data_IF_991659573554
#
_entry.id   IF_991659573554
#
_cell.length_a   1.000
_cell.length_b   1.000
_cell.length_c   1.000
_cell.angle_alpha   90.00
_cell.angle_beta   90.00
_cell.angle_gamma   90.00
#
_symmetry.space_group_name_H-M   'P 1'
#
loop_
_entity.id
_entity.type
_entity.pdbx_description
1 polymer ?
#
# COMPACT_ATOMS: atom_id res chain seq x y z
N UNK A 1 -42.72 40.70 -31.02
CA UNK A 1 -42.08 40.96 -32.42
C UNK A 1 -41.08 41.77 -31.93
N UNK A 2 -39.47 41.71 -32.29
CA UNK A 2 -38.71 40.96 -32.73
C UNK A 2 -37.33 40.71 -31.24
N UNK A 3 -36.90 39.30 -31.70
CA UNK A 3 -35.34 38.78 -31.56
C UNK A 3 -34.39 39.71 -31.84
N UNK A 4 -33.29 40.45 -31.33
CA UNK A 4 -32.07 40.08 -31.64
C UNK A 4 -31.25 39.41 -30.56
N UNK A 5 -30.46 38.05 -30.79
CA UNK A 5 -29.78 37.25 -29.72
C UNK A 5 -28.26 37.85 -30.58
N UNK A 6 -27.55 37.68 -29.25
CA UNK A 6 -25.80 37.79 -30.42
C UNK A 6 -25.15 36.50 -29.11
N UNK A 7 -24.90 35.52 -29.51
CA UNK A 7 -24.04 34.81 -28.61
C UNK A 7 -22.46 35.47 -28.75
N UNK A 8 -21.95 35.45 -27.82
CA UNK A 8 -20.13 34.85 -27.71
C UNK A 8 -19.92 34.03 -27.06
N UNK A 9 -19.75 32.54 -27.33
CA UNK A 9 -19.12 31.62 -27.00
C UNK A 9 -17.37 31.77 -26.79
N UNK A 10 -17.36 32.20 -25.67
CA UNK A 10 -15.86 32.06 -24.88
C UNK A 10 -15.40 30.33 -24.39
N UNK A 11 -14.72 29.61 -25.55
CA UNK A 11 -14.50 28.37 -25.37
C UNK A 11 -12.81 28.60 -24.82
N UNK A 12 -12.79 28.09 -23.55
CA UNK A 12 -11.66 28.60 -22.56
C UNK A 12 -11.61 27.59 -20.92
N UNK A 13 -11.71 26.64 -21.46
CA UNK A 13 -10.97 25.29 -20.22
C UNK A 13 -12.47 24.75 -18.66
N UNK A 14 -13.12 24.15 -19.73
CA UNK A 14 -13.11 23.17 -18.28
C UNK A 14 -12.76 22.55 -17.63
N UNK A 15 -11.81 23.56 -16.56
CA UNK A 15 -10.93 22.90 -15.79
C UNK A 15 -12.19 22.39 -14.63
N UNK A 16 -12.59 21.24 -14.52
CA UNK A 16 -13.23 20.10 -13.37
C UNK A 16 -12.71 20.59 -12.45
N UNK A 17 -13.57 21.41 -11.70
CA UNK A 17 -13.50 21.12 -10.13
C UNK A 17 -13.55 20.11 -9.48
N UNK A 18 -12.67 18.84 -10.31
CA UNK A 18 -13.00 17.53 -9.56
C UNK A 18 -11.58 18.11 -8.22
N UNK A 19 -12.36 17.24 -7.45
CA UNK A 19 -11.51 17.64 -6.02
C UNK A 19 -10.03 16.78 -6.00
N UNK A 20 -8.85 17.62 -5.56
CA UNK A 20 -7.52 16.98 -6.17
C UNK A 20 -7.70 15.15 -5.95
N UNK A 21 -7.23 15.10 -6.94
CA UNK A 21 -7.13 13.34 -6.86
C UNK A 21 -6.92 12.50 -5.42
N UNK A 22 -8.14 12.31 -5.05
CA UNK A 22 -7.79 11.27 -3.62
C UNK A 22 -6.16 10.83 -3.02
N UNK A 23 -6.01 10.14 -4.31
CA UNK A 23 -4.70 9.30 -4.45
C UNK A 23 -3.06 10.94 -4.11
N UNK A 24 -3.31 11.85 -4.92
CA UNK A 24 -2.14 12.79 -4.15
C UNK A 24 -1.78 13.48 -2.79
N UNK A 25 -2.82 13.05 -2.47
CA UNK A 25 -3.23 13.60 -0.82
C UNK A 25 -3.33 12.29 0.05
N UNK A 26 -3.23 11.16 -0.06
CA UNK A 26 -2.94 9.97 0.20
C UNK A 26 -1.31 9.86 0.00
N UNK A 27 -0.94 9.90 -0.43
CA UNK A 27 0.58 9.87 -0.82
C UNK A 27 1.29 10.99 -0.31
N UNK A 28 0.97 11.99 0.15
CA UNK A 28 1.09 13.54 0.55
C UNK A 28 1.30 13.03 2.34
N UNK A 29 0.07 12.46 2.74
CA UNK A 29 0.13 12.44 4.15
C UNK A 29 0.93 11.21 4.55
N UNK A 30 0.87 10.22 3.42
CA UNK A 30 2.03 9.01 3.39
C UNK A 30 3.66 9.33 3.84
N UNK A 31 4.08 10.40 3.10
CA UNK A 31 5.14 10.88 3.21
C UNK A 31 5.17 11.95 4.37
N UNK A 32 4.88 12.04 4.89
CA UNK A 32 4.52 13.49 6.34
C UNK A 32 4.55 12.18 7.45
N UNK A 33 4.30 11.10 6.90
CA UNK A 33 4.91 10.19 8.50
C UNK A 33 5.66 9.34 8.38
N UNK A 34 6.52 9.57 7.30
CA UNK A 34 8.10 8.66 6.69
C UNK A 34 9.15 9.85 6.95
N UNK A 35 10.12 10.14 7.33
CA UNK A 35 11.34 10.40 7.31
C UNK A 35 12.00 10.06 6.21
N UNK A 36 12.40 10.68 5.21
CA UNK A 36 13.43 10.49 3.97
C UNK A 36 14.57 11.17 3.76
N UNK A 37 15.95 9.96 4.46
CA UNK A 37 17.12 10.77 4.39
C UNK A 37 17.53 10.75 3.11
N UNK A 38 17.00 10.00 1.70
CA UNK A 38 18.03 10.19 0.37
C UNK A 38 16.93 10.97 -0.44
N UNK A 39 16.09 11.38 0.08
CA UNK A 39 15.28 12.29 -0.62
C UNK A 39 14.17 11.40 -1.93
N UNK A 40 14.20 10.38 -2.08
CA UNK A 40 13.29 9.69 -2.58
C UNK A 40 11.80 9.83 -2.85
N UNK A 41 11.38 10.39 -1.94
CA UNK A 41 9.71 11.29 -1.57
C UNK A 41 9.48 12.76 -1.73
N UNK A 42 10.79 13.59 -2.53
CA UNK A 42 11.07 14.57 -2.66
C UNK A 42 10.03 15.72 -3.43
N UNK A 43 9.27 15.15 -4.29
CA UNK A 43 8.50 15.25 -5.45
C UNK A 43 7.12 14.64 -4.47
N UNK A 44 6.90 13.92 -3.58
CA UNK A 44 5.78 13.74 -3.23
C UNK A 44 4.82 14.52 -2.44
N UNK A 45 4.32 15.90 -3.22
CA UNK A 45 3.83 16.93 -2.77
C UNK A 45 2.17 17.00 -2.81
N UNK A 46 1.83 17.68 -2.00
CA UNK A 46 0.41 18.29 -2.39
C UNK A 46 0.03 19.45 -3.28
N UNK A 47 1.11 19.99 -3.85
CA UNK A 47 1.01 20.86 -4.98
C UNK A 47 1.09 20.25 -6.69
N UNK A 48 1.27 18.65 -6.59
CA UNK A 48 1.40 18.17 -8.02
C UNK A 48 -0.06 18.15 -8.18
N UNK A 49 -0.96 18.02 -9.71
CA UNK A 49 -1.68 17.69 -10.44
C UNK A 49 -2.06 16.03 -10.41
N UNK A 50 -1.51 15.56 -10.95
CA UNK A 50 -0.88 13.72 -10.47
C UNK A 50 -0.30 13.08 -9.97
N UNK A 51 -0.22 12.05 -8.94
CA UNK A 51 0.36 11.33 -8.53
C UNK A 51 1.20 10.20 -9.32
N UNK A 52 0.85 10.45 -10.84
CA UNK A 52 2.38 9.87 -11.55
C UNK A 52 3.09 10.82 -11.88
N UNK A 53 3.20 11.49 -11.30
CA UNK A 53 4.91 12.30 -11.33
C UNK A 53 5.47 11.91 -10.49
N UNK A 54 5.04 11.57 -9.08
CA UNK A 54 5.97 11.12 -8.13
C UNK A 54 6.76 9.87 -8.49
N UNK A 55 8.57 10.47 -8.05
CA UNK A 55 9.16 9.21 -8.01
C UNK A 55 8.84 8.38 -7.40
N UNK A 56 8.72 6.96 -7.83
CA UNK A 56 8.53 5.51 -7.41
C UNK A 56 7.12 5.28 -7.39
N UNK A 57 5.92 5.89 -7.78
CA UNK A 57 4.38 5.32 -8.22
C UNK A 57 4.79 5.25 -9.71
N UNK A 58 3.75 4.20 -9.58
CA UNK A 58 3.90 3.74 -11.08
C UNK A 58 2.24 3.70 -11.13
N UNK A 59 1.54 4.07 -11.80
CA UNK A 59 0.02 4.51 -12.39
C UNK A 59 -0.29 3.48 -13.72
N UNK A 60 -1.66 3.42 -14.01
CA UNK A 60 -2.27 3.02 -14.99
C UNK A 60 -2.61 3.74 -15.96
N UNK A 61 -3.45 3.24 -17.06
CA UNK A 61 -3.97 3.95 -18.38
C UNK A 61 -4.49 5.45 -17.86
N UNK A 62 -5.60 4.84 -17.19
CA UNK A 62 -6.38 6.14 -16.76
C UNK A 62 -5.66 6.85 -15.36
N UNK A 63 -4.36 6.94 -14.82
CA UNK A 63 -3.70 7.82 -14.42
C UNK A 63 -4.21 7.11 -12.40
N UNK A 64 -4.12 5.90 -11.97
CA UNK A 64 -4.79 5.35 -10.98
C UNK A 64 -3.82 5.15 -10.45
N UNK A 65 -3.24 5.05 -8.85
CA UNK A 65 -2.12 4.12 -8.68
C UNK A 65 -2.28 2.82 -8.53
N UNK A 66 -0.74 2.15 -9.50
CA UNK A 66 -1.01 0.84 -9.01
C UNK A 66 0.23 0.54 -8.85
N UNK A 67 1.11 0.42 -8.15
CA UNK A 67 2.11 0.63 -7.72
C UNK A 67 3.30 1.55 -6.72
N UNK A 68 3.60 1.54 -6.10
CA UNK A 68 4.94 2.25 -4.87
C UNK A 68 5.96 0.72 -4.45
N UNK A 69 7.46 1.49 -5.41
CA UNK A 69 8.12 0.78 -4.65
C UNK A 69 9.08 1.64 -4.69
N UNK A 70 9.69 1.36 -3.21
CA UNK A 70 10.29 1.94 -1.86
C UNK A 70 11.12 1.23 -1.45
N UNK A 71 11.37 -0.07 -1.69
CA UNK A 71 12.69 -1.02 -1.16
C UNK A 71 14.22 -0.21 -1.46
N UNK A 72 14.27 -0.70 0.45
CA UNK A 72 16.00 -0.30 0.45
C UNK A 72 16.39 1.37 0.33
N UNK A 73 15.14 2.23 0.17
CA UNK A 73 15.09 3.64 0.48
C UNK A 73 15.52 4.53 1.63
N UNK A 74 16.17 3.46 2.21
CA UNK A 74 16.47 4.45 4.02
C UNK A 74 15.51 5.05 4.31
N UNK A 75 14.25 4.51 4.21
CA UNK A 75 12.84 5.35 5.02
C UNK A 75 12.72 5.04 6.29
N UNK A 76 12.70 5.63 7.45
CA UNK A 76 12.58 5.42 8.69
C UNK A 76 10.57 6.36 8.93
N UNK A 77 10.37 5.89 9.95
CA UNK A 77 9.26 6.47 10.48
C UNK A 77 7.60 5.23 10.76
N UNK A 78 6.61 6.15 10.31
CA UNK A 78 5.52 4.39 10.07
C UNK A 78 4.47 4.78 9.02
N UNK A 79 4.52 3.78 9.40
CA UNK A 79 2.96 3.34 7.51
C UNK A 79 1.99 4.28 7.96
N UNK A 80 1.75 5.27 7.52
CA UNK A 80 0.46 6.01 7.41
C UNK A 80 -0.85 4.92 7.05
N UNK A 81 -1.86 5.16 7.88
CA UNK A 81 -3.25 4.60 7.42
C UNK A 81 -3.86 4.83 5.67
N UNK A 82 -3.47 5.93 5.70
CA UNK A 82 -3.50 6.81 4.34
C UNK A 82 -3.52 5.81 2.94
N UNK A 83 -2.53 4.94 3.24
CA UNK A 83 -2.39 4.43 2.09
C UNK A 83 -3.45 3.20 1.63
N UNK A 84 -4.27 3.19 2.53
CA UNK A 84 -5.51 2.30 2.36
C UNK A 84 -6.37 2.55 1.49
N UNK A 85 -6.17 4.35 1.03
CA UNK A 85 -7.21 4.58 0.16
C UNK A 85 -6.99 4.82 -1.53
N UNK A 86 -5.49 3.90 -1.50
CA UNK A 86 -5.53 3.81 -2.95
C UNK A 86 -6.16 2.40 -3.41
N UNK A 87 -7.18 2.02 -3.81
CA UNK A 87 -7.50 1.10 -3.68
C UNK A 87 -7.61 0.45 -5.25
N UNK A 88 -6.91 1.04 -6.05
CA UNK A 88 -6.16 0.59 -7.17
C UNK A 88 -5.08 0.16 -6.98
N UNK A 89 -4.06 0.05 -5.80
CA UNK A 89 -3.13 -0.27 -5.65
C UNK A 89 -2.74 -2.21 -5.77
N UNK A 90 -2.26 -2.46 -7.07
CA UNK A 90 -1.75 -3.92 -7.25
C UNK A 90 -0.05 -4.41 -6.45
N UNK A 91 0.48 -3.60 -6.41
CA UNK A 91 1.95 -3.90 -5.73
C UNK A 91 2.32 -2.34 -4.38
N UNK A 92 2.92 -2.72 -3.33
CA UNK A 92 3.35 -2.18 -2.31
C UNK A 92 4.67 -2.69 -1.88
N UNK A 93 6.14 -2.44 -2.43
CA UNK A 93 7.16 -2.63 -1.83
C UNK A 93 7.87 -1.94 -0.44
N UNK A 94 8.36 -1.81 0.41
CA UNK A 94 8.79 -1.26 1.18
C UNK A 94 10.05 -1.96 2.06
N UNK A 95 10.04 -3.08 1.55
CA UNK A 95 11.31 -3.49 1.92
C UNK A 95 12.57 -3.37 2.03
N UNK A 96 13.48 -3.71 2.99
CA UNK A 96 14.61 -3.36 3.19
C UNK A 96 14.62 -1.35 3.90
N UNK A 97 13.60 -1.16 4.23
CA UNK A 97 14.21 0.28 5.16
C UNK A 97 14.00 0.17 6.94
N UNK A 98 13.49 1.07 7.50
CA UNK A 98 13.73 1.04 9.03
C UNK A 98 12.11 2.13 9.47
N UNK A 99 11.39 1.39 8.67
CA UNK A 99 9.69 1.61 9.26
C UNK A 99 9.52 0.81 10.50
N UNK A 100 9.18 1.32 11.09
CA UNK A 100 8.63 1.02 12.51
C UNK A 100 7.11 1.10 12.72
N UNK A 101 6.47 0.47 14.32
CA UNK A 101 4.79 1.32 14.38
C UNK A 101 4.30 -0.44 13.65
N UNK A 102 3.09 -0.13 14.23
CA UNK A 102 1.95 -1.45 13.86
C UNK A 102 1.86 -1.37 12.54
N UNK A 103 1.60 -2.43 11.91
CA UNK A 103 0.87 -2.41 10.31
C UNK A 103 -0.72 -1.57 10.47
N UNK A 104 -0.72 -0.83 9.50
CA UNK A 104 -1.94 -0.31 10.09
C UNK A 104 -3.36 -1.21 9.42
N UNK A 105 -4.31 -1.71 10.17
CA UNK A 105 -5.38 -2.79 10.08
C UNK A 105 -6.17 -2.23 8.56
N UNK A 106 -5.94 -1.07 8.25
CA UNK A 106 -6.53 -0.11 7.09
C UNK A 106 -6.40 -0.79 5.60
N UNK A 107 -5.05 -1.67 5.69
CA UNK A 107 -4.02 -1.93 4.14
C UNK A 107 -4.91 -3.31 3.76
N UNK A 108 -6.06 -3.73 4.80
CA UNK A 108 -6.54 -4.87 4.43
C UNK A 108 -7.60 -4.27 3.41
N UNK A 109 -8.44 -3.21 3.47
CA UNK A 109 -8.80 -2.63 2.07
C UNK A 109 -8.18 -2.67 0.62
N UNK A 110 -7.34 -2.83 0.36
CA UNK A 110 -6.14 -2.88 -0.54
C UNK A 110 -7.01 -4.61 -1.73
N UNK A 111 -8.11 -4.12 -1.66
CA UNK A 111 -8.57 -5.29 -2.58
C UNK A 111 -7.96 -5.79 -3.76
N UNK A 112 -7.18 -5.30 -4.78
CA UNK A 112 -6.62 -5.28 -5.68
C UNK A 112 -5.41 -5.15 -5.03
N UNK A 113 -4.63 -5.95 -4.20
CA UNK A 113 -3.16 -5.69 -3.97
C UNK A 113 -2.72 -7.19 -4.28
N UNK A 114 -1.72 -7.40 -4.86
CA UNK A 114 -1.68 -8.93 -5.24
C UNK A 114 -0.01 -8.92 -4.88
N UNK A 115 0.80 -7.88 -4.54
CA UNK A 115 2.31 -8.26 -3.73
C UNK A 115 2.16 -6.89 -2.67
N UNK A 116 2.82 -7.59 -1.17
CA UNK A 116 2.58 -6.83 -0.31
C UNK A 116 4.04 -6.71 0.53
N UNK A 117 5.50 -6.51 0.56
CA UNK A 117 6.50 -6.56 0.96
C UNK A 117 7.04 -5.68 1.83
N UNK A 118 6.59 -5.50 3.19
CA UNK A 118 7.42 -5.11 4.66
C UNK A 118 8.31 -5.76 5.32
N UNK A 119 8.90 -6.36 3.96
CA UNK A 119 10.17 -7.49 4.84
C UNK A 119 11.11 -6.64 5.53
N UNK A 120 12.08 -6.89 6.33
CA UNK A 120 13.61 -6.06 7.00
C UNK A 120 13.59 -4.99 7.14
N UNK A 121 12.50 -4.69 8.06
CA UNK A 121 11.80 -3.31 8.31
C UNK A 121 11.89 -3.41 10.24
N UNK A 122 11.25 -2.73 10.59
CA UNK A 122 11.66 -2.41 12.41
C UNK A 122 9.70 -2.93 12.99
N UNK A 123 8.83 -3.10 12.08
CA UNK A 123 7.48 -3.55 12.39
C UNK A 123 7.08 -3.85 13.05
N UNK A 124 6.29 -3.36 14.60
CA UNK A 124 5.95 -3.87 15.56
C UNK A 124 4.11 -4.48 15.69
N UNK A 125 3.79 -4.97 16.79
CA UNK A 125 2.43 -5.65 16.87
C UNK A 125 2.21 -6.75 16.58
N UNK A 126 0.78 -6.73 16.21
CA UNK A 126 0.42 -8.41 15.71
C UNK A 126 0.31 -7.97 13.67
N UNK A 127 0.15 -9.02 13.21
CA UNK A 127 -0.36 -9.35 11.62
C UNK A 127 -2.01 -9.33 11.93
N UNK A 128 -2.51 -8.02 11.23
CA UNK A 128 -3.88 -7.35 11.43
C UNK A 128 -4.92 -8.86 10.58
N UNK A 129 -5.85 -8.96 11.32
CA UNK A 129 -6.25 -10.03 10.83
C UNK A 129 -7.56 -9.38 9.41
N UNK A 130 -7.69 -8.26 9.23
CA UNK A 130 -8.07 -7.60 7.68
C UNK A 130 -7.28 -8.17 6.70
N UNK A 131 -6.30 -8.33 6.96
CA UNK A 131 -5.15 -8.85 5.20
C UNK A 131 -6.17 -10.45 4.90
N UNK A 132 -6.94 -10.98 5.74
CA UNK A 132 -7.41 -11.72 5.29
C UNK A 132 -8.78 -11.30 4.32
N UNK A 133 -8.59 -10.22 3.71
CA UNK A 133 -9.71 -9.44 2.53
C UNK A 133 -8.81 -9.33 1.13
N UNK A 134 -7.03 -9.21 1.32
CA UNK A 134 -7.17 -9.08 0.31
C UNK A 134 -6.91 -10.45 -0.78
N UNK A 135 -7.82 -10.08 -1.31
CA UNK A 135 -8.27 -11.72 -2.25
C UNK A 135 -7.51 -11.84 -3.39
N UNK A 136 -7.09 -11.00 -3.71
CA UNK A 136 -5.86 -11.02 -5.17
C UNK A 136 -4.38 -11.06 -4.38
N UNK A 137 -4.20 -11.11 -3.55
CA UNK A 137 -2.41 -11.48 -2.39
C UNK A 137 -2.33 -12.36 -3.28
N UNK A 138 -0.66 -12.04 -4.04
CA UNK A 138 0.09 -13.69 -4.41
C UNK A 138 1.33 -13.61 -3.40
N UNK A 139 1.75 -12.53 -2.93
CA UNK A 139 2.91 -12.63 -2.46
C UNK A 139 3.15 -11.63 -1.39
N UNK A 140 2.96 -12.17 0.26
CA UNK A 140 3.15 -11.50 1.30
C UNK A 140 3.97 -11.74 1.68
N UNK A 141 4.99 -10.93 2.58
CA UNK A 141 6.65 -10.94 2.96
C UNK A 141 6.61 -10.01 4.08
N UNK A 142 6.69 -10.28 5.03
CA UNK A 142 6.16 -9.57 6.42
C UNK A 142 8.12 -10.04 7.50
N UNK A 143 8.77 -11.28 6.54
CA UNK A 143 10.11 -11.11 7.58
C UNK A 143 11.38 -10.65 7.72
N UNK A 144 11.74 -10.79 9.07
CA UNK A 144 13.19 -9.84 9.06
C UNK A 144 12.14 -8.42 9.79
N UNK A 145 11.23 -8.76 10.80
CA UNK A 145 10.29 -7.47 11.63
C UNK A 145 10.21 -7.91 12.83
N UNK A 146 9.83 -7.01 14.23
CA UNK A 146 9.76 -7.72 15.25
C UNK A 146 8.30 -7.48 15.67
N UNK A 147 7.27 -8.84 14.54
CA UNK A 147 6.22 -8.92 14.74
C UNK A 147 5.48 -9.75 15.38
N UNK A 148 4.96 -9.97 16.97
CA UNK A 148 4.63 -10.29 17.90
C UNK A 148 3.09 -10.96 17.96
N UNK A 149 2.66 -11.64 18.90
CA UNK A 149 1.08 -12.76 18.46
C UNK A 149 1.20 -13.84 17.31
N UNK A 150 -0.24 -13.91 17.72
CA UNK A 150 -0.35 -15.61 16.73
C UNK A 150 -0.52 -15.39 15.40
N UNK A 151 -0.22 -15.91 14.05
CA UNK A 151 -0.28 -15.91 13.05
C UNK A 151 -2.19 -16.13 12.88
N UNK A 152 -2.77 -14.77 12.07
CA UNK A 152 -3.99 -14.65 12.16
C UNK A 152 -4.93 -15.99 11.23
N UNK A 153 -5.57 -16.38 11.44
CA UNK A 153 -6.66 -17.58 10.76
C UNK A 153 -6.67 -17.10 9.33
N UNK A 154 -7.21 -15.66 9.88
CA UNK A 154 -8.13 -14.85 8.44
C UNK A 154 -7.11 -15.39 6.81
N UNK A 155 -5.76 -15.25 7.71
CA UNK A 155 -5.00 -15.29 6.15
C UNK A 155 -5.03 -16.50 5.33
N UNK A 156 -6.08 -17.61 6.01
CA UNK A 156 -6.35 -18.87 5.04
C UNK A 156 -7.21 -18.40 4.18
N UNK A 157 -8.09 -17.42 4.19
CA UNK A 157 -9.24 -16.20 3.17
C UNK A 157 -8.29 -16.24 1.74
N UNK A 158 -7.18 -15.97 1.64
CA UNK A 158 -5.95 -15.66 0.76
C UNK A 158 -5.93 -16.88 -0.41
N UNK A 159 -7.08 -16.80 -1.35
CA UNK A 159 -7.34 -17.76 -2.21
C UNK A 159 -5.66 -17.90 -3.02
N UNK A 160 -5.84 -16.71 -3.73
CA UNK A 160 -5.02 -16.40 -4.49
C UNK A 160 -3.16 -16.27 -3.91
N UNK A 161 -3.00 -16.92 -2.72
CA UNK A 161 -1.62 -16.91 -1.69
C UNK A 161 -0.87 -17.56 -2.43
N UNK A 162 0.13 -17.29 -3.13
CA UNK A 162 1.20 -18.46 -3.81
C UNK A 162 2.84 -18.44 -2.62
N UNK A 163 2.81 -17.09 -2.38
CA UNK A 163 4.15 -17.36 -1.40
C UNK A 163 3.96 -16.27 -0.11
N UNK A 164 4.21 -16.89 0.73
CA UNK A 164 3.96 -15.97 2.73
C UNK A 164 5.69 -16.44 3.18
N UNK A 165 6.00 -15.30 3.63
CA UNK A 165 7.19 -15.33 4.21
C UNK A 165 7.30 -14.40 5.67
N UNK A 166 6.98 -15.21 6.81
CA UNK A 166 7.11 -14.67 7.90
C UNK A 166 8.39 -14.66 8.69
N UNK A 167 9.18 -15.44 8.42
CA UNK A 167 10.29 -15.56 8.98
C UNK A 167 11.10 -14.25 9.88
N UNK A 168 12.14 -14.89 11.39
CA UNK A 168 12.54 -13.68 11.63
C UNK A 168 11.82 -13.08 12.23
N UNK A 169 10.72 -13.26 12.99
CA UNK A 169 9.68 -12.46 13.67
C UNK A 169 9.79 -12.82 15.51
N UNK A 170 8.70 -12.58 16.16
CA UNK A 170 8.71 -13.06 17.52
C UNK A 170 7.19 -13.24 17.60
N UNK A 171 6.76 -14.36 16.45
CA UNK A 171 5.44 -14.75 16.23
C UNK A 171 5.22 -15.99 17.35
N UNK A 172 3.92 -16.31 17.84
CA UNK A 172 3.52 -17.16 18.92
C UNK A 172 2.83 -17.77 17.91
N UNK A 173 1.83 -19.24 18.99
CA UNK A 173 1.47 -20.08 18.98
C UNK A 173 1.70 -21.36 17.59
N UNK A 174 0.74 -21.94 17.04
CA UNK A 174 0.35 -22.79 15.78
C UNK A 174 0.53 -21.86 14.65
N UNK A 175 0.89 -22.38 13.22
CA UNK A 175 0.69 -22.00 11.83
C UNK A 175 -0.89 -22.62 11.89
N UNK A 176 -1.47 -21.85 11.22
CA UNK A 176 -3.12 -22.17 11.14
C UNK A 176 -3.26 -23.24 9.88
N UNK A 177 -3.39 -24.81 10.39
CA UNK A 177 -3.92 -26.09 9.26
C UNK A 177 -3.64 -25.42 7.78
N UNK A 178 -5.24 -24.47 7.73
CA UNK A 178 -5.83 -24.19 6.51
C UNK A 178 -5.11 -23.15 5.93
N UNK A 179 -3.86 -22.45 6.69
CA UNK A 179 -2.61 -21.78 6.02
C UNK A 179 -1.40 -22.87 5.19
N UNK A 180 -1.32 -24.04 5.27
CA UNK A 180 -0.48 -24.87 5.09
C UNK A 180 -1.05 -25.50 3.81
N UNK A 181 -2.90 -25.65 3.68
CA UNK A 181 -3.86 -26.10 2.44
C UNK A 181 -3.47 -24.64 1.33
N UNK A 182 -3.36 -23.69 1.74
CA UNK A 182 -3.39 -22.62 0.91
C UNK A 182 -2.46 -21.90 -0.13
N UNK A 183 -1.18 -22.45 1.07
CA UNK A 183 0.21 -21.86 0.24
C UNK A 183 1.07 -23.42 -0.27
N UNK A 184 0.35 -22.85 -1.99
CA UNK A 184 1.31 -23.79 -2.76
C UNK A 184 2.72 -24.23 -2.68
N UNK A 185 3.23 -23.49 -1.96
CA UNK A 185 5.32 -23.15 -1.83
C UNK A 185 5.20 -22.50 -0.48
N UNK A 186 6.56 -22.97 0.11
CA UNK A 186 7.09 -22.52 1.12
C UNK A 186 6.71 -21.39 2.07
N UNK A 187 5.79 -21.80 3.12
CA UNK A 187 5.83 -20.80 4.67
C UNK A 187 7.07 -21.13 5.22
N UNK A 188 7.34 -20.07 5.16
CA UNK A 188 8.79 -19.19 6.17
C UNK A 188 8.52 -18.65 7.18
N UNK A 189 7.92 -19.51 8.47
CA UNK A 189 7.66 -19.12 10.01
C UNK A 189 8.42 -19.56 11.05
N UNK A 190 9.18 -18.34 11.73
CA UNK A 190 9.92 -19.19 12.70
C UNK A 190 9.39 -18.72 13.94
N UNK A 191 8.38 -19.83 15.24
CA UNK A 191 7.92 -19.29 15.81
C UNK A 191 7.98 -20.00 17.12
#
# INVERSE_FOLDING_TARGET
MKLVAFGLVLLGCLQSLAAPDNQVIALYEMRMMLTDSRSVLKDWNNNQVSPCYFDNVRCDQDGSVIGITLSSSGLSGILSPSIATLTTLQQLLLDGNSITGGIPQELGNLSNLMTLKLGRNSLNGSIPESFGFLSELQNLDLSENLLIGNIPNSLSNLSSLNNINLAYNSLSGEIPEQLLQVSQYTIQATI
#
